data_IF_007423003214
#
_entry.id   IF_007423003214
#
_cell.length_a   1.000
_cell.length_b   1.000
_cell.length_c   1.000
_cell.angle_alpha   90.00
_cell.angle_beta   90.00
_cell.angle_gamma   90.00
#
_symmetry.space_group_name_H-M   'P 1'
#
loop_
_entity.id
_entity.type
_entity.pdbx_description
1 polymer ?
#
# COMPACT_ATOMS: atom_id res chain seq x y z
N UNK A 1 -0.98 14.06 3.53
CA UNK A 1 -1.70 12.64 3.69
C UNK A 1 -0.69 11.73 4.47
N UNK A 2 -1.27 11.70 5.95
CA UNK A 2 -0.47 10.23 6.25
C UNK A 2 0.66 9.36 5.30
N UNK A 3 1.93 10.09 4.87
CA UNK A 3 2.88 8.66 4.27
C UNK A 3 3.28 7.54 5.48
N UNK A 4 3.01 6.46 4.67
CA UNK A 4 3.25 5.16 5.12
C UNK A 4 4.72 4.61 5.61
N UNK A 5 5.10 6.22 6.07
CA UNK A 5 7.00 5.74 6.53
C UNK A 5 7.14 5.75 7.74
N UNK A 6 5.92 4.99 8.58
CA UNK A 6 5.93 5.22 10.22
C UNK A 6 6.24 6.69 10.92
N UNK A 7 6.22 7.90 10.65
CA UNK A 7 6.42 8.83 11.12
C UNK A 7 4.88 9.50 11.17
N UNK A 8 4.84 9.40 12.69
CA UNK A 8 3.88 10.54 13.15
C UNK A 8 4.05 12.06 13.15
N UNK A 9 3.05 12.87 12.09
CA UNK A 9 3.33 14.08 11.89
C UNK A 9 2.00 15.02 11.94
N UNK A 10 2.54 15.93 13.44
CA UNK A 10 1.73 16.86 13.25
C UNK A 10 0.92 17.93 11.94
N UNK A 11 -0.05 18.01 11.64
CA UNK A 11 -0.65 18.39 10.69
C UNK A 11 -1.40 19.98 11.12
N UNK A 12 -1.36 20.92 9.96
CA UNK A 12 -2.95 21.95 10.08
C UNK A 12 -2.96 22.76 9.01
N UNK A 13 -3.84 23.10 9.49
CA UNK A 13 -4.52 23.75 7.59
C UNK A 13 -5.53 24.54 8.13
N UNK A 14 -5.13 25.70 7.64
CA UNK A 14 -6.76 27.11 7.33
C UNK A 14 -7.26 27.03 6.38
N UNK A 15 -8.39 26.75 6.20
CA UNK A 15 -9.48 27.05 5.33
C UNK A 15 -10.44 28.42 5.55
N UNK A 16 -10.09 29.38 4.47
CA UNK A 16 -11.29 30.27 4.40
C UNK A 16 -12.42 29.82 4.60
N UNK A 17 -13.66 30.93 4.72
CA UNK A 17 -15.35 30.23 4.52
C UNK A 17 -15.88 31.77 4.20
N UNK A 18 -16.44 32.19 3.39
CA UNK A 18 -17.51 32.75 3.60
C UNK A 18 -18.56 32.57 4.33
N UNK A 19 -19.73 33.99 3.94
CA UNK A 19 -20.62 34.25 4.54
C UNK A 19 -21.83 32.88 3.82
N UNK A 20 -21.40 32.53 2.45
CA UNK A 20 -22.91 31.67 2.12
C UNK A 20 -22.40 30.42 2.44
N UNK A 21 -20.72 30.00 2.69
CA UNK A 21 -20.72 28.64 3.02
C UNK A 21 -20.21 28.45 4.67
N UNK A 22 -20.45 29.19 5.57
CA UNK A 22 -19.99 29.00 6.62
C UNK A 22 -20.75 27.85 7.66
N UNK A 23 -22.73 28.02 7.04
CA UNK A 23 -23.53 27.10 7.27
C UNK A 23 -23.36 25.82 7.25
N UNK A 24 -22.96 25.51 6.17
CA UNK A 24 -22.17 24.31 5.57
C UNK A 24 -21.33 23.51 6.98
N UNK A 25 -20.20 24.56 7.12
CA UNK A 25 -19.33 24.60 7.98
C UNK A 25 -19.95 24.29 9.33
N UNK A 26 -21.08 24.95 9.84
CA UNK A 26 -21.50 24.62 11.23
C UNK A 26 -22.48 23.67 11.38
N UNK A 27 -23.09 23.09 10.43
CA UNK A 27 -23.54 21.57 10.12
C UNK A 27 -22.94 20.38 9.95
N UNK A 28 -21.82 20.52 9.53
CA UNK A 28 -20.34 19.76 10.02
C UNK A 28 -20.02 19.25 11.08
N UNK A 29 -19.49 20.68 11.43
CA UNK A 29 -18.81 20.43 12.81
C UNK A 29 -19.37 19.92 13.56
N UNK A 30 -21.05 20.72 14.06
CA UNK A 30 -21.60 20.75 15.35
C UNK A 30 -22.71 19.29 14.96
N UNK A 31 -22.26 18.60 14.25
CA UNK A 31 -23.19 17.31 13.47
C UNK A 31 -25.20 17.63 13.41
N UNK A 32 -25.32 18.73 13.20
CA UNK A 32 -26.27 19.22 12.66
C UNK A 32 -27.39 18.17 11.36
N UNK A 33 -26.44 17.56 10.55
CA UNK A 33 -26.68 17.08 9.44
C UNK A 33 -27.49 15.69 9.75
N UNK A 34 -28.57 15.39 8.80
CA UNK A 34 -29.27 13.70 9.14
C UNK A 34 -28.62 12.69 8.58
N UNK A 35 -27.43 13.18 7.36
CA UNK A 35 -27.04 12.53 6.82
C UNK A 35 -25.45 13.25 6.19
N UNK A 36 -24.62 12.45 6.00
CA UNK A 36 -23.37 13.30 5.59
C UNK A 36 -22.98 12.41 4.60
N UNK A 37 -21.72 12.54 3.39
CA UNK A 37 -21.43 12.13 2.47
C UNK A 37 -20.05 11.51 2.51
N UNK A 38 -19.65 11.34 3.90
CA UNK A 38 -18.62 10.69 4.27
C UNK A 38 -19.10 9.52 5.19
N UNK A 39 -19.54 8.94 4.73
CA UNK A 39 -20.34 7.30 5.23
C UNK A 39 -19.09 6.37 6.45
N UNK A 40 -17.77 7.15 6.81
CA UNK A 40 -17.06 7.25 7.90
C UNK A 40 -17.35 7.78 9.04
N UNK A 41 -18.42 8.48 9.35
CA UNK A 41 -19.29 9.48 10.47
C UNK A 41 -20.09 8.71 10.29
N UNK A 42 -19.67 7.86 12.02
CA UNK A 42 -21.17 7.02 12.76
C UNK A 42 -21.70 8.16 13.56
N UNK A 43 -22.84 8.33 13.66
CA UNK A 43 -23.85 9.65 14.34
C UNK A 43 -24.19 8.75 15.50
N UNK A 44 -24.04 6.87 15.91
CA UNK A 44 -24.18 7.02 17.03
C UNK A 44 -23.21 7.18 17.84
N UNK A 45 -21.94 7.75 17.81
CA UNK A 45 -20.53 8.51 18.32
C UNK A 45 -20.53 9.51 18.48
N UNK A 46 -21.22 10.52 17.65
CA UNK A 46 -21.48 11.68 18.08
C UNK A 46 -21.07 12.47 19.39
N UNK A 47 -21.69 11.72 20.39
CA UNK A 47 -21.64 11.68 21.95
C UNK A 47 -20.20 12.18 22.53
N UNK A 48 -19.43 11.48 21.56
CA UNK A 48 -18.17 11.61 22.06
C UNK A 48 -16.89 12.40 21.60
N UNK A 49 -17.50 13.45 20.55
CA UNK A 49 -17.23 14.40 20.22
C UNK A 49 -17.44 15.26 21.34
N UNK A 50 -15.94 16.19 21.76
CA UNK A 50 -15.55 17.15 22.36
C UNK A 50 -15.54 18.71 21.78
N UNK A 51 -16.45 19.45 22.59
CA UNK A 51 -16.25 20.97 22.39
C UNK A 51 -15.22 21.25 23.31
N UNK A 52 -14.13 22.18 23.23
CA UNK A 52 -13.08 22.75 23.96
C UNK A 52 -13.83 24.35 24.23
N UNK A 53 -14.46 24.42 22.90
CA UNK A 53 -15.36 25.67 23.07
C UNK A 53 -16.49 25.58 22.91
N UNK A 54 -17.73 25.52 23.30
CA UNK A 54 -18.67 25.48 22.98
C UNK A 54 -19.56 26.85 22.33
N UNK A 55 -20.29 26.64 20.38
CA UNK A 55 -20.94 27.91 20.48
C UNK A 55 -22.05 28.25 20.97
N UNK A 56 -22.16 30.06 21.15
CA UNK A 56 -23.27 30.42 22.06
C UNK A 56 -24.43 30.35 21.26
N UNK A 57 -24.26 30.43 20.30
CA UNK A 57 -25.13 30.66 18.87
C UNK A 57 -24.99 30.65 17.82
N UNK A 58 -25.61 30.40 16.69
CA UNK A 58 -25.27 29.87 15.15
C UNK A 58 -23.73 30.71 14.98
N UNK A 59 -23.03 30.40 13.94
CA UNK A 59 -21.58 31.34 13.88
C UNK A 59 -21.70 32.57 13.34
N UNK A 60 -22.77 32.48 12.42
CA UNK A 60 -23.56 33.84 11.75
C UNK A 60 -23.80 34.97 12.78
N UNK A 61 -24.71 34.39 13.99
CA UNK A 61 -24.90 35.17 14.39
C UNK A 61 -24.11 35.95 16.05
N UNK A 62 -23.13 35.01 15.92
CA UNK A 62 -21.83 35.38 17.25
C UNK A 62 -21.14 35.83 17.11
N UNK A 63 -20.73 36.11 15.57
CA UNK A 63 -19.98 37.11 14.18
C UNK A 63 -20.70 38.31 14.46
N UNK A 64 -22.13 38.43 14.31
CA UNK A 64 -22.78 39.60 13.98
C UNK A 64 -22.33 40.75 15.35
N UNK A 65 -23.02 40.31 16.67
CA UNK A 65 -22.76 40.25 18.09
C UNK A 65 -21.05 40.89 18.24
N UNK A 66 -20.08 39.88 18.20
CA UNK A 66 -18.87 40.45 17.65
C UNK A 66 -18.58 41.82 17.00
N UNK A 67 -19.08 42.10 16.17
CA UNK A 67 -19.23 43.28 15.27
C UNK A 67 -19.78 44.23 16.23
N UNK A 68 -21.22 43.64 16.76
CA UNK A 68 -22.01 44.96 17.41
C UNK A 68 -21.38 45.51 18.80
N UNK A 69 -20.54 44.53 19.59
CA UNK A 69 -19.89 44.47 20.67
C UNK A 69 -18.15 45.84 20.49
N UNK A 70 -18.13 45.57 19.24
CA UNK A 70 -16.89 46.63 18.56
C UNK A 70 -15.87 45.61 18.81
N UNK A 71 -15.85 44.16 19.21
CA UNK A 71 -14.64 43.11 19.76
C UNK A 71 -14.05 42.99 18.06
N UNK A 72 -14.88 43.01 16.77
CA UNK A 72 -14.40 42.88 15.98
C UNK A 72 -14.75 43.93 14.64
N UNK A 73 -14.37 44.59 13.45
CA UNK A 73 -14.38 45.94 12.79
C UNK A 73 -14.09 45.26 11.31
N UNK A 74 -15.67 45.39 10.51
CA UNK A 74 -15.51 44.78 8.91
C UNK A 74 -15.57 45.85 8.21
N UNK A 75 -15.22 47.49 8.89
CA UNK A 75 -14.94 48.78 8.33
C UNK A 75 -14.01 48.51 6.93
N UNK A 76 -14.46 48.35 5.41
CA UNK A 76 -13.57 48.06 4.32
C UNK A 76 -13.84 47.03 3.94
N UNK A 77 -14.24 46.09 4.46
CA UNK A 77 -14.32 44.70 3.96
C UNK A 77 -15.44 44.23 2.65
N UNK A 78 -15.57 43.92 1.50
CA UNK A 78 -15.94 44.07 0.77
C UNK A 78 -17.02 43.06 1.09
N UNK A 79 -18.00 42.73 0.34
CA UNK A 79 -19.62 41.96 0.22
C UNK A 79 -18.47 40.32 0.12
N UNK A 80 -18.12 39.82 -0.70
CA UNK A 80 -17.35 38.70 -0.80
C UNK A 80 -15.96 38.40 -0.15
N UNK A 81 -15.72 39.12 0.55
CA UNK A 81 -14.74 38.87 1.82
C UNK A 81 -14.88 37.65 2.64
N UNK A 82 -13.52 37.18 2.93
CA UNK A 82 -13.24 35.87 3.79
C UNK A 82 -13.68 36.52 5.35
N UNK A 83 -14.94 36.11 5.62
CA UNK A 83 -15.17 36.55 7.36
C UNK A 83 -14.80 35.59 8.26
N UNK A 84 -14.54 34.43 8.09
CA UNK A 84 -13.82 33.19 8.86
C UNK A 84 -13.16 32.62 8.12
N UNK A 85 -12.31 31.73 9.10
CA UNK A 85 -11.31 30.99 8.96
C UNK A 85 -11.76 29.50 9.80
N UNK A 86 -11.18 27.88 9.03
CA UNK A 86 -10.97 27.29 10.39
C UNK A 86 -10.05 26.41 10.23
N UNK A 87 -9.29 26.26 11.38
CA UNK A 87 -8.05 25.24 11.58
C UNK A 87 -8.80 24.07 11.77
N UNK A 88 -8.12 23.22 10.73
CA UNK A 88 -8.03 21.72 11.21
C UNK A 88 -7.16 21.24 11.80
N UNK A 89 -6.99 20.81 12.55
CA UNK A 89 -5.68 20.22 13.65
C UNK A 89 -5.58 18.41 13.43
N UNK A 90 -4.77 17.59 12.70
CA UNK A 90 -4.87 16.43 12.67
C UNK A 90 -3.34 15.68 12.90
N UNK A 91 -3.55 14.49 13.03
CA UNK A 91 -2.78 13.62 13.14
C UNK A 91 -2.86 12.09 12.74
N UNK A 92 -1.94 11.50 12.29
CA UNK A 92 -2.76 9.87 11.77
C UNK A 92 -3.40 9.08 12.43
N UNK A 93 -4.36 8.24 12.16
CA UNK A 93 -4.74 7.51 13.52
C UNK A 93 -3.85 6.59 14.32
N UNK A 94 -2.87 6.12 13.60
CA UNK A 94 -2.20 5.06 14.15
C UNK A 94 -1.72 5.90 15.00
N UNK A 95 -1.12 6.99 15.61
CA UNK A 95 -0.54 7.78 16.98
C UNK A 95 -1.61 7.49 17.58
N UNK A 96 -2.56 7.49 17.39
CA UNK A 96 -3.76 7.84 19.18
C UNK A 96 -4.02 6.25 19.24
N UNK A 97 -3.77 5.04 18.38
CA UNK A 97 -4.23 4.06 18.22
C UNK A 97 -3.14 3.37 19.76
N UNK A 98 -2.07 3.77 18.92
CA UNK A 98 -0.73 3.30 19.44
C UNK A 98 -0.63 3.71 21.07
N UNK A 99 -1.06 4.76 21.26
CA UNK A 99 -1.06 5.86 22.89
C UNK A 99 -2.62 5.65 23.72
N UNK A 100 -3.46 4.93 23.39
CA UNK A 100 -4.32 4.34 24.07
C UNK A 100 -6.16 5.03 23.72
N UNK A 101 -5.46 5.98 22.24
CA UNK A 101 -7.15 5.89 21.85
C UNK A 101 -7.40 7.19 22.04
N UNK A 102 -8.97 7.39 22.31
CA UNK A 102 -9.61 8.41 22.72
C UNK A 102 -9.08 9.03 24.17
N UNK A 103 -8.86 8.78 24.88
CA UNK A 103 -8.52 9.79 26.40
C UNK A 103 -7.49 10.47 26.12
N UNK A 104 -6.08 9.56 25.13
CA UNK A 104 -5.28 10.05 24.66
C UNK A 104 -5.59 11.43 23.66
N UNK A 105 -6.56 11.18 22.88
CA UNK A 105 -6.49 12.07 21.92
C UNK A 105 -7.44 13.21 22.45
N UNK A 106 -8.20 13.13 23.67
CA UNK A 106 -8.47 14.11 24.62
C UNK A 106 -7.51 15.06 25.04
N UNK A 107 -6.60 14.94 25.28
CA UNK A 107 -5.16 15.01 26.03
C UNK A 107 -4.53 16.12 25.01
N UNK A 108 -4.60 14.75 23.76
CA UNK A 108 -3.91 15.88 23.18
C UNK A 108 -4.43 16.85 22.16
N UNK A 109 -5.76 16.99 21.64
CA UNK A 109 -6.28 18.28 21.21
C UNK A 109 -6.75 19.59 22.35
N UNK A 110 -6.59 18.81 23.42
CA UNK A 110 -6.87 20.23 24.45
C UNK A 110 -5.36 20.93 24.30
N UNK A 111 -4.46 20.25 24.54
CA UNK A 111 -3.29 21.14 24.67
C UNK A 111 -3.12 22.04 22.83
N UNK A 112 -3.66 21.22 21.66
CA UNK A 112 -3.85 21.81 20.09
C UNK A 112 -4.99 23.19 20.43
N UNK A 113 -6.04 23.09 21.08
CA UNK A 113 -6.93 23.92 21.25
C UNK A 113 -5.88 25.23 21.68
N UNK A 114 -5.49 25.26 23.09
CA UNK A 114 -4.40 26.05 23.23
C UNK A 114 -3.38 26.29 22.54
N UNK A 115 -2.68 25.87 21.36
CA UNK A 115 -1.82 26.38 20.58
C UNK A 115 -3.14 26.84 19.37
N UNK A 116 -4.27 26.80 19.06
CA UNK A 116 -5.00 27.09 18.25
C UNK A 116 -5.66 28.43 19.08
N UNK A 117 -5.81 29.26 20.07
CA UNK A 117 -5.72 30.41 20.95
C UNK A 117 -4.86 31.04 20.21
N UNK A 118 -3.28 30.58 21.09
CA UNK A 118 -2.52 31.59 20.67
C UNK A 118 -2.23 31.77 18.64
N UNK A 119 -2.22 30.72 17.59
CA UNK A 119 -2.13 31.12 16.44
C UNK A 119 -3.46 32.25 16.29
N UNK A 120 -4.75 31.96 16.77
CA UNK A 120 -5.64 33.21 16.32
C UNK A 120 -5.53 34.58 17.06
N UNK A 121 -4.57 34.33 18.28
CA UNK A 121 -4.82 35.72 18.94
C UNK A 121 -5.30 35.99 20.02
N UNK A 122 -6.34 35.08 20.55
CA UNK A 122 -7.50 35.20 21.42
C UNK A 122 -8.35 34.27 21.73
N UNK A 123 -8.90 33.67 22.39
CA UNK A 123 -9.65 32.76 22.53
C UNK A 123 -11.26 33.82 22.33
N UNK A 124 -11.61 35.32 22.64
CA UNK A 124 -12.66 35.74 22.05
C UNK A 124 -12.49 35.87 20.72
N UNK A 125 -11.82 35.65 19.68
CA UNK A 125 -11.61 35.09 17.88
C UNK A 125 -12.54 33.98 17.63
N UNK A 126 -12.73 32.91 18.65
CA UNK A 126 -12.80 31.62 18.25
C UNK A 126 -14.34 31.78 18.40
N UNK A 127 -15.04 30.74 17.64
CA UNK A 127 -16.86 31.09 17.45
C UNK A 127 -16.64 29.20 17.53
N UNK A 128 -15.89 28.59 17.97
CA UNK A 128 -16.19 26.95 18.39
C UNK A 128 -15.04 26.20 18.11
N UNK A 129 -14.40 25.30 18.87
CA UNK A 129 -13.79 24.30 18.78
C UNK A 129 -14.06 23.03 19.26
N UNK A 130 -13.99 22.21 18.30
CA UNK A 130 -14.65 20.51 18.54
C UNK A 130 -13.85 19.38 17.78
N UNK A 131 -13.45 18.51 18.88
CA UNK A 131 -12.96 17.30 18.65
C UNK A 131 -13.67 16.61 18.04
N UNK A 132 -13.85 15.84 16.48
CA UNK A 132 -14.32 14.81 16.56
C UNK A 132 -14.32 13.97 16.54
N UNK A 133 -14.64 12.07 17.23
CA UNK A 133 -14.03 11.46 17.58
C UNK A 133 -15.25 10.43 16.86
N UNK A 134 -16.00 10.42 16.01
CA UNK A 134 -17.10 10.10 15.39
C UNK A 134 -16.38 9.73 14.15
N UNK A 135 -15.60 9.94 13.64
CA UNK A 135 -14.78 9.41 12.30
C UNK A 135 -14.50 8.13 12.11
N UNK A 136 -14.75 6.89 11.29
CA UNK A 136 -13.75 5.45 11.53
C UNK A 136 -12.72 5.85 10.31
N UNK A 137 -11.51 5.24 10.46
CA UNK A 137 -10.60 5.02 9.61
C UNK A 137 -11.08 3.66 8.93
N UNK A 138 -11.70 3.43 7.99
CA UNK A 138 -11.86 2.36 7.71
C UNK A 138 -10.55 1.13 6.64
N UNK A 139 -9.69 2.16 6.72
CA UNK A 139 -8.76 1.43 6.17
C UNK A 139 -7.76 0.03 7.39
N UNK A 140 -7.73 1.23 8.14
CA UNK A 140 -7.23 0.67 9.92
C UNK A 140 -7.92 -0.55 9.99
N UNK A 141 -9.85 -0.13 10.04
CA UNK A 141 -10.23 -0.97 10.43
C UNK A 141 -10.25 -2.01 10.08
N UNK A 142 -10.63 -2.49 8.48
CA UNK A 142 -10.54 -3.47 8.25
C UNK A 142 -8.81 -4.40 7.82
N UNK A 143 -7.67 -3.74 8.58
CA UNK A 143 -6.67 -4.05 8.11
C UNK A 143 -6.40 -4.74 9.64
N UNK A 144 -7.18 -4.49 10.74
CA UNK A 144 -7.05 -5.27 12.23
C UNK A 144 -8.21 -5.35 12.55
N UNK A 145 -9.33 -5.26 11.81
CA UNK A 145 -10.26 -6.52 12.17
C UNK A 145 -11.33 -5.48 13.15
N UNK A 146 -11.22 -4.56 13.98
CA UNK A 146 -11.55 -3.82 14.63
C UNK A 146 -11.53 -2.38 13.92
N UNK A 147 -12.52 -1.51 15.17
CA UNK A 147 -13.07 -0.13 14.70
C UNK A 147 -11.73 0.50 14.99
N UNK A 148 -11.56 1.72 14.33
CA UNK A 148 -10.04 2.22 14.49
C UNK A 148 -10.47 3.87 14.41
N UNK A 149 -10.14 4.73 15.19
CA UNK A 149 -11.11 6.01 14.58
C UNK A 149 -10.28 7.15 14.21
N UNK A 150 -10.28 7.80 13.76
CA UNK A 150 -9.77 9.31 13.26
C UNK A 150 -10.27 10.40 14.23
N UNK A 151 -9.42 10.90 14.86
CA UNK A 151 -9.61 12.34 15.77
C UNK A 151 -8.71 13.43 15.19
N UNK A 152 -9.77 14.34 14.77
CA UNK A 152 -8.93 15.78 14.39
C UNK A 152 -10.23 16.83 15.34
N UNK A 153 -9.16 17.97 15.21
CA UNK A 153 -10.07 19.09 15.62
C UNK A 153 -10.18 20.12 14.79
N UNK A 154 -11.30 20.67 14.75
CA UNK A 154 -11.98 22.03 14.17
C UNK A 154 -12.27 23.09 15.03
N UNK A 155 -11.35 23.90 14.69
CA UNK A 155 -11.77 25.28 15.15
C UNK A 155 -12.10 26.29 14.48
N UNK A 156 -13.33 27.16 14.07
CA UNK A 156 -13.62 27.79 13.72
C UNK A 156 -13.29 29.69 14.66
N UNK A 157 -12.85 30.25 13.57
CA UNK A 157 -12.89 31.53 13.88
C UNK A 157 -12.93 32.96 12.78
N UNK A 158 -13.05 33.95 13.77
CA UNK A 158 -12.48 35.54 13.09
C UNK A 158 -11.46 35.91 13.07
N UNK A 159 -10.51 36.25 11.28
CA UNK A 159 -9.55 36.10 11.17
C UNK A 159 -9.16 37.68 11.31
N UNK A 160 -8.69 38.38 12.37
CA UNK A 160 -8.54 39.53 12.61
C UNK A 160 -6.77 40.15 12.66
N UNK A 161 -6.69 41.29 12.48
CA UNK A 161 -5.50 42.09 12.19
C UNK A 161 -5.54 43.43 13.34
N UNK A 162 -4.43 43.74 14.05
CA UNK A 162 -4.66 44.73 14.65
C UNK A 162 -4.17 46.35 13.87
N UNK A 163 -5.26 47.12 13.58
CA UNK A 163 -4.91 48.31 12.84
C UNK A 163 -5.39 49.69 13.48
N UNK A 164 -3.94 50.47 13.37
CA UNK A 164 -4.72 51.64 13.94
C UNK A 164 -5.45 52.88 12.66
N UNK A 165 -6.37 53.51 13.14
CA UNK A 165 -7.22 54.46 12.09
C UNK A 165 -6.30 55.78 12.64
N UNK A 166 -5.97 56.49 11.55
CA UNK A 166 -5.49 57.84 11.96
C UNK A 166 -6.18 58.80 11.58
N UNK A 167 -5.75 59.85 12.42
CA UNK A 167 -6.87 60.93 12.40
C UNK A 167 -6.30 61.91 10.89
N UNK A 168 -7.14 61.41 10.22
CA UNK A 168 -7.68 61.95 8.56
C UNK A 168 -7.17 63.71 8.60
N UNK A 169 -6.72 63.87 7.09
CA UNK A 169 -6.44 65.50 6.71
C UNK A 169 -7.80 66.25 7.19
N UNK A 170 -9.16 65.89 7.48
CA UNK A 170 -10.17 66.46 7.33
C UNK A 170 -10.55 66.88 8.74
N UNK A 171 -9.44 66.38 9.82
CA UNK A 171 -9.88 66.88 11.08
C UNK A 171 -9.40 67.86 11.14
N UNK A 172 -10.64 68.80 12.10
CA UNK A 172 -10.27 70.04 12.38
C UNK A 172 -9.31 70.46 13.26
N UNK A 173 -8.66 69.91 13.91
CA UNK A 173 -7.55 69.97 14.51
C UNK A 173 -6.03 69.48 14.07
N UNK A 174 -5.20 70.11 13.53
CA UNK A 174 -4.09 70.22 12.48
C UNK A 174 -3.14 69.51 13.71
N UNK A 175 -3.04 69.22 14.23
CA UNK A 175 -1.97 68.77 15.63
C UNK A 175 -2.51 67.22 15.57
N UNK A 176 -3.51 66.72 15.69
CA UNK A 176 -3.58 65.63 15.48
C UNK A 176 -3.80 64.64 14.11
N UNK A 177 -3.90 64.88 12.99
CA UNK A 177 -3.63 64.84 11.97
C UNK A 177 -2.55 63.52 11.48
N UNK A 178 -2.70 62.60 10.82
CA UNK A 178 -1.89 61.40 11.18
C UNK A 178 -1.41 60.72 12.46
N UNK A 179 -2.19 61.10 13.71
CA UNK A 179 -2.13 60.41 15.06
C UNK A 179 -2.64 59.23 15.21
N UNK A 180 -2.94 58.25 16.20
CA UNK A 180 -3.81 57.35 16.27
C UNK A 180 -4.74 57.83 17.22
N UNK A 181 -6.30 57.78 15.89
CA UNK A 181 -7.62 58.06 16.13
C UNK A 181 -8.10 56.61 17.23
N UNK A 182 -8.31 55.77 16.62
CA UNK A 182 -8.55 54.52 17.29
C UNK A 182 -7.23 53.18 16.87
N UNK A 183 -7.40 52.43 17.67
CA UNK A 183 -7.30 51.17 17.07
C UNK A 183 -8.29 49.86 17.04
N UNK A 184 -8.63 49.26 16.15
CA UNK A 184 -9.03 48.41 15.88
C UNK A 184 -8.86 46.70 15.54
N UNK A 185 -9.56 45.97 16.13
CA UNK A 185 -9.53 44.85 15.55
C UNK A 185 -10.41 44.10 14.20
N UNK A 186 -9.56 44.38 13.14
CA UNK A 186 -10.07 44.59 11.36
C UNK A 186 -10.03 43.28 10.98
N UNK A 187 -11.37 42.85 10.83
CA UNK A 187 -11.46 41.34 9.78
C UNK A 187 -10.49 40.98 9.09
N UNK A 188 -9.25 40.28 8.68
CA UNK A 188 -8.78 40.25 7.28
C UNK A 188 -7.97 39.01 6.83
N UNK A 189 -8.63 37.80 7.00
CA UNK A 189 -7.84 36.85 6.31
C UNK A 189 -6.65 37.41 5.16
N UNK A 190 -6.58 38.09 4.26
CA UNK A 190 -4.93 37.99 3.93
C UNK A 190 -4.27 38.55 4.48
N UNK A 191 -4.25 39.67 5.60
CA UNK A 191 -3.22 40.23 6.02
C UNK A 191 -2.95 39.47 7.52
N UNK A 192 -3.76 38.59 8.16
CA UNK A 192 -3.92 37.54 8.74
C UNK A 192 -2.81 36.87 8.61
N UNK A 193 -2.63 35.88 7.48
CA UNK A 193 -2.25 35.07 6.76
C UNK A 193 -1.18 35.32 5.23
N UNK A 194 -0.53 36.74 5.83
CA UNK A 194 0.32 37.00 5.05
C UNK A 194 1.67 36.29 4.58
N UNK A 195 2.84 36.39 3.97
CA UNK A 195 3.57 35.61 3.83
C UNK A 195 4.63 36.42 4.36
N UNK A 196 5.75 35.91 5.71
CA UNK A 196 6.50 36.69 6.20
C UNK A 196 7.80 36.73 5.80
N UNK A 197 8.70 38.15 5.87
CA UNK A 197 10.05 37.74 5.53
C UNK A 197 11.01 37.00 6.32
N UNK A 198 11.97 36.18 5.74
CA UNK A 198 12.93 35.39 6.46
C UNK A 198 14.40 36.59 7.00
N UNK A 199 14.57 36.47 8.16
CA UNK A 199 15.47 37.12 8.40
C UNK A 199 16.31 36.09 8.84
N UNK A 200 17.67 36.75 8.43
CA UNK A 200 19.20 35.90 8.97
C UNK A 200 19.63 36.19 10.39
N UNK A 201 20.53 35.40 10.83
CA UNK A 201 21.14 35.11 12.48
C UNK A 201 21.32 36.54 12.99
N UNK A 202 21.58 37.87 12.05
CA UNK A 202 21.66 39.20 12.70
C UNK A 202 20.75 40.10 12.45
N UNK A 203 19.13 39.37 12.04
CA UNK A 203 18.01 40.34 12.12
C UNK A 203 17.78 41.00 10.80
N UNK A 204 18.46 41.38 9.70
CA UNK A 204 18.40 41.60 8.45
C UNK A 204 17.79 40.61 7.53
N UNK A 205 16.71 41.21 6.67
CA UNK A 205 15.77 40.65 5.63
C UNK A 205 16.57 40.03 4.98
N UNK A 206 16.66 38.54 4.28
CA UNK A 206 17.41 37.66 3.78
C UNK A 206 16.41 38.20 2.28
N UNK A 207 17.39 37.78 1.23
CA UNK A 207 17.67 38.31 -0.33
C UNK A 207 17.65 37.11 -1.21
N UNK A 208 16.78 36.87 -2.06
CA UNK A 208 17.15 35.85 -2.98
C UNK A 208 18.42 36.36 -4.31
N UNK A 209 19.00 35.53 -4.65
CA UNK A 209 19.81 36.23 -6.01
C UNK A 209 19.67 37.27 -6.42
N UNK A 210 18.19 37.40 -7.12
CA UNK A 210 17.52 38.83 -7.66
C UNK A 210 17.55 39.45 -7.24
N UNK A 211 17.43 39.48 -5.50
CA UNK A 211 17.25 40.65 -4.78
C UNK A 211 15.94 40.77 -4.11
N UNK A 212 15.10 39.82 -4.66
CA UNK A 212 13.54 39.64 -3.97
C UNK A 212 13.79 39.21 -2.88
N UNK A 213 13.07 39.69 -1.72
CA UNK A 213 13.08 39.61 -0.43
C UNK A 213 12.67 38.18 -0.19
N UNK A 214 13.18 37.19 0.79
CA UNK A 214 12.94 35.93 0.67
C UNK A 214 11.15 35.31 2.17
N UNK A 215 10.46 35.18 1.32
CA UNK A 215 9.10 34.78 2.27
C UNK A 215 8.94 33.61 2.63
N UNK A 216 8.59 33.55 3.70
CA UNK A 216 8.33 32.09 4.41
C UNK A 216 6.61 32.22 4.19
N UNK A 217 6.13 31.21 3.96
CA UNK A 217 4.50 30.79 3.46
C UNK A 217 4.08 31.03 4.82
N UNK A 218 3.05 31.41 4.99
CA UNK A 218 2.01 31.99 5.78
C UNK A 218 1.86 29.96 6.53
N UNK A 219 1.60 29.38 5.75
CA UNK A 219 1.59 27.50 5.55
C UNK A 219 2.33 27.46 6.82
N UNK A 220 3.89 27.48 6.42
CA UNK A 220 5.03 27.29 6.95
C UNK A 220 5.36 27.60 8.43
N UNK A 221 4.83 28.44 8.72
CA UNK A 221 4.36 29.53 9.67
C UNK A 221 3.45 28.80 10.74
N UNK A 222 2.86 28.53 10.29
CA UNK A 222 0.80 27.84 11.04
C UNK A 222 2.13 26.60 11.27
N UNK A 223 2.75 25.71 10.52
CA UNK A 223 3.18 24.48 10.86
C UNK A 223 4.19 24.63 11.78
N UNK A 224 4.64 25.39 12.06
CA UNK A 224 5.95 25.64 13.17
C UNK A 224 5.37 26.11 14.38
N UNK A 225 4.70 26.70 14.58
CA UNK A 225 4.12 27.39 15.41
C UNK A 225 2.85 26.16 16.12
N UNK A 226 2.20 25.40 15.68
CA UNK A 226 1.74 24.55 15.87
C UNK A 226 2.77 23.34 16.40
N UNK A 227 3.44 22.57 15.83
CA UNK A 227 4.74 21.60 16.33
C UNK A 227 5.12 22.37 17.69
N UNK A 228 5.98 23.02 17.22
CA UNK A 228 6.79 23.98 18.70
C UNK A 228 5.96 24.12 19.78
N UNK A 229 4.49 24.16 19.80
CA UNK A 229 3.84 24.46 21.13
C UNK A 229 3.20 22.44 20.97
N UNK A 230 3.22 22.17 20.64
CA UNK A 230 2.80 20.73 20.77
C UNK A 230 4.03 20.07 21.47
N UNK A 231 5.14 19.80 20.96
CA UNK A 231 6.60 19.64 21.60
C UNK A 231 6.98 20.83 22.89
N UNK A 232 6.80 21.48 23.54
CA UNK A 232 7.04 22.38 24.30
C UNK A 232 5.53 21.94 25.40
N UNK A 233 4.87 21.40 24.92
CA UNK A 233 3.71 20.97 25.90
C UNK A 233 3.97 19.45 26.25
N UNK A 234 5.24 18.40 26.00
CA UNK A 234 5.00 17.63 26.22
C UNK A 234 5.18 16.68 24.83
N UNK A 235 4.44 16.53 23.81
CA UNK A 235 4.13 15.77 22.55
C UNK A 235 5.90 15.64 21.96
N UNK A 236 6.69 14.63 22.06
CA UNK A 236 8.20 15.15 21.42
C UNK A 236 8.04 13.80 20.71
N UNK A 237 7.37 12.89 20.41
CA UNK A 237 7.10 11.31 19.89
C UNK A 237 6.64 12.15 18.18
N UNK A 238 6.11 13.43 18.21
CA UNK A 238 5.47 13.55 16.74
C UNK A 238 6.76 14.76 15.91
N UNK A 239 6.22 14.44 14.88
CA UNK A 239 7.70 15.38 14.39
C UNK A 239 6.80 16.48 13.12
N UNK A 240 7.24 17.44 13.11
CA UNK A 240 6.45 18.29 12.47
C UNK A 240 5.81 18.12 10.49
N UNK A 241 4.79 18.22 10.25
CA UNK A 241 4.82 18.31 9.06
C UNK A 241 5.64 18.88 8.05
N UNK A 242 5.99 17.68 6.83
CA UNK A 242 6.95 18.18 6.11
C UNK A 242 7.33 19.47 5.35
N UNK A 243 8.54 19.72 5.30
CA UNK A 243 8.70 21.51 4.95
C UNK A 243 9.08 21.47 3.28
N UNK A 244 8.22 22.19 2.48
CA UNK A 244 8.31 22.28 1.45
C UNK A 244 7.51 21.39 0.53
N UNK A 245 6.76 20.54 1.15
CA UNK A 245 5.64 19.48 0.86
C UNK A 245 4.61 20.53 -0.39
N UNK A 246 4.42 20.22 -1.70
CA UNK A 246 3.48 20.50 -2.81
C UNK A 246 2.33 19.75 -2.79
N UNK A 247 2.17 18.71 -1.78
CA UNK A 247 1.04 17.75 -1.70
C UNK A 247 -0.09 18.76 -1.66
N UNK A 248 -0.93 18.98 -2.47
CA UNK A 248 -2.87 19.73 -1.93
C UNK A 248 -3.35 18.92 -1.19
N UNK A 249 -3.95 19.50 -0.68
CA UNK A 249 -5.05 18.35 0.37
C UNK A 249 -6.35 18.21 -0.08
N UNK A 250 -6.09 17.11 -0.72
CA UNK A 250 -7.21 16.34 -1.27
C UNK A 250 -8.81 15.99 -0.29
N UNK A 251 -9.63 16.40 -0.96
CA UNK A 251 -11.26 16.46 -0.45
C UNK A 251 -11.63 14.57 0.45
N UNK A 252 -11.75 14.33 1.31
CA UNK A 252 -12.03 12.52 1.62
C UNK A 252 -12.34 11.65 0.83
N UNK A 253 -12.77 12.81 -0.28
CA UNK A 253 -13.60 12.12 -1.56
C UNK A 253 -12.93 11.91 -2.79
N UNK A 254 -11.85 12.88 -2.85
CA UNK A 254 -10.53 12.98 -3.52
C UNK A 254 -9.78 11.58 -3.27
N UNK A 255 -9.38 11.77 -2.25
CA UNK A 255 -8.72 10.75 -1.53
C UNK A 255 -9.15 9.35 -2.01
N UNK A 256 -10.37 8.85 -1.32
CA UNK A 256 -10.92 8.08 -2.14
C UNK A 256 -10.67 7.33 -3.07
N UNK A 257 -11.32 8.19 -3.79
CA UNK A 257 -11.40 7.94 -5.33
C UNK A 257 -9.81 7.50 -5.83
N UNK A 258 -8.56 8.43 -5.55
CA UNK A 258 -7.33 7.66 -5.48
C UNK A 258 -7.08 6.87 -5.13
N UNK A 259 -6.98 6.68 -3.55
CA UNK A 259 -6.97 5.10 -3.13
C UNK A 259 -7.34 3.98 -4.46
N UNK A 260 -8.57 3.91 -4.14
CA UNK A 260 -9.67 2.94 -5.07
C UNK A 260 -8.77 2.55 -6.34
N UNK A 261 -8.01 4.20 -6.41
CA UNK A 261 -7.74 3.81 -8.75
C UNK A 261 -6.40 2.98 -8.34
N UNK A 262 -5.81 3.12 -7.14
CA UNK A 262 -4.23 2.55 -6.63
C UNK A 262 -4.95 0.60 -6.50
N UNK A 263 -5.63 1.01 -5.71
CA UNK A 263 -6.11 -1.04 -5.77
C UNK A 263 -6.42 -1.80 -7.19
N UNK A 264 -6.98 -0.89 -7.75
CA UNK A 264 -7.59 -1.37 -8.80
C UNK A 264 -6.64 -1.54 -9.70
N UNK A 265 -5.76 -0.57 -9.82
CA UNK A 265 -4.41 -0.72 -10.54
C UNK A 265 -3.44 -2.15 -10.07
N UNK A 266 -3.06 -1.98 -8.85
CA UNK A 266 -2.65 -3.14 -8.14
C UNK A 266 -3.33 -4.84 -8.62
N UNK A 267 -5.03 -4.67 -8.72
CA UNK A 267 -5.91 -5.66 -9.09
C UNK A 267 -5.50 -6.07 -10.89
N UNK A 268 -5.20 -5.29 -11.39
CA UNK A 268 -4.87 -5.48 -12.87
C UNK A 268 -3.51 -5.85 -12.97
N UNK A 269 -2.64 -4.98 -11.83
CA UNK A 269 -1.00 -6.39 -12.55
C UNK A 269 -1.45 -7.55 -11.91
N UNK A 270 -2.04 -7.52 -11.21
CA UNK A 270 -1.94 -9.27 -10.29
C UNK A 270 -3.45 -10.65 -11.48
N UNK A 271 -3.90 -9.66 -12.01
CA UNK A 271 -4.68 -10.24 -13.39
C UNK A 271 -3.72 -10.62 -14.46
N UNK A 272 -3.25 -9.56 -14.44
CA UNK A 272 -2.17 -9.83 -15.54
C UNK A 272 -1.23 -10.82 -15.24
N UNK A 273 -0.32 -10.73 -14.12
CA UNK A 273 0.60 -12.25 -13.49
C UNK A 273 -0.30 -13.66 -13.49
N UNK A 274 -1.17 -13.30 -13.34
CA UNK A 274 -2.53 -14.58 -13.31
C UNK A 274 -2.58 -14.98 -14.34
N UNK A 275 -2.66 -14.26 -15.42
CA UNK A 275 -2.79 -14.73 -16.48
C UNK A 275 -1.67 -15.40 -17.77
N UNK A 276 -0.84 -14.55 -17.24
CA UNK A 276 0.57 -14.90 -17.84
C UNK A 276 0.87 -16.34 -17.04
N UNK A 277 0.90 -16.34 -15.81
CA UNK A 277 0.98 -17.78 -15.39
C UNK A 277 0.55 -19.22 -15.76
N UNK A 278 -1.25 -18.32 -16.29
CA UNK A 278 -1.71 -19.88 -16.80
C UNK A 278 -1.43 -20.12 -17.95
N UNK A 279 -1.15 -19.03 -18.80
CA UNK A 279 -0.75 -19.45 -20.26
C UNK A 279 0.65 -20.44 -20.39
N UNK A 280 0.90 -20.20 -19.52
CA UNK A 280 2.70 -20.59 -19.29
C UNK A 280 2.49 -22.15 -18.59
N UNK A 281 1.30 -22.70 -17.57
CA UNK A 281 0.31 -23.59 -17.36
C UNK A 281 -0.03 -24.46 -18.24
N UNK A 282 -0.92 -23.99 -19.71
CA UNK A 282 -1.27 -24.44 -20.54
C UNK A 282 -0.53 -24.85 -21.55
N UNK A 283 0.47 -24.32 -21.50
CA UNK A 283 2.03 -24.46 -23.04
C UNK A 283 2.84 -25.90 -22.28
N UNK A 284 2.63 -25.65 -20.88
CA UNK A 284 3.46 -26.99 -20.50
C UNK A 284 2.69 -28.29 -20.38
N UNK A 285 1.42 -27.99 -20.31
CA UNK A 285 0.24 -29.36 -20.27
C UNK A 285 0.33 -30.29 -21.86
N UNK A 286 0.59 -28.38 -22.86
CA UNK A 286 0.14 -29.06 -23.88
C UNK A 286 1.69 -29.95 -24.42
N UNK A 287 2.58 -29.79 -24.05
CA UNK A 287 4.08 -30.27 -24.17
C UNK A 287 4.25 -31.56 -23.57
N UNK A 288 3.47 -31.90 -22.35
CA UNK A 288 3.23 -32.84 -21.85
C UNK A 288 2.31 -34.14 -22.48
N UNK A 289 1.43 -33.70 -22.74
CA UNK A 289 0.49 -34.25 -23.70
C UNK A 289 1.24 -34.89 -24.98
N UNK A 290 1.71 -34.16 -25.83
CA UNK A 290 2.57 -34.65 -27.16
C UNK A 290 3.67 -35.35 -26.53
N UNK A 291 4.46 -35.44 -25.42
CA UNK A 291 5.75 -36.25 -24.94
C UNK A 291 4.62 -37.29 -24.67
N UNK A 292 3.63 -37.65 -23.82
CA UNK A 292 2.70 -38.50 -23.12
C UNK A 292 2.07 -39.12 -25.19
N UNK A 293 2.04 -38.66 -25.96
CA UNK A 293 1.62 -39.01 -27.04
C UNK A 293 2.48 -39.50 -27.74
N UNK A 294 3.44 -38.99 -28.22
CA UNK A 294 4.72 -39.94 -28.45
C UNK A 294 5.44 -40.84 -27.65
N UNK A 295 5.38 -41.40 -26.46
CA UNK A 295 5.79 -42.51 -25.96
C UNK A 295 4.67 -43.47 -25.86
N UNK A 296 3.38 -43.15 -25.90
CA UNK A 296 2.31 -44.25 -26.36
C UNK A 296 2.86 -44.75 -27.39
N UNK A 297 2.71 -44.07 -28.73
CA UNK A 297 3.24 -44.35 -29.97
C UNK A 297 4.39 -45.30 -30.29
N UNK A 298 5.53 -44.69 -28.87
CA UNK A 298 6.50 -45.97 -28.63
C UNK A 298 6.61 -47.53 -28.30
N UNK A 299 5.72 -47.36 -27.23
CA UNK A 299 5.01 -48.09 -26.89
C UNK A 299 4.20 -48.98 -27.69
N UNK A 300 3.32 -48.77 -28.20
CA UNK A 300 2.64 -49.43 -29.35
C UNK A 300 3.65 -50.57 -30.20
N UNK A 301 4.62 -49.64 -31.15
CA UNK A 301 5.64 -50.27 -31.46
C UNK A 301 6.35 -50.98 -31.03
N UNK A 302 6.77 -51.10 -29.73
CA UNK A 302 7.25 -52.43 -28.63
C UNK A 302 6.39 -53.66 -28.92
N UNK A 303 5.21 -53.09 -28.18
CA UNK A 303 4.26 -54.24 -28.18
C UNK A 303 3.74 -55.31 -29.36
N UNK A 304 3.86 -54.49 -30.72
CA UNK A 304 3.92 -55.04 -31.96
C UNK A 304 4.92 -55.97 -32.35
N UNK A 305 6.43 -55.35 -31.89
CA UNK A 305 7.44 -56.31 -32.04
C UNK A 305 7.63 -57.59 -31.63
N UNK A 306 7.06 -57.60 -30.19
CA UNK A 306 7.21 -58.17 -28.96
C UNK A 306 6.09 -59.44 -29.48
N UNK A 307 4.73 -59.10 -29.89
CA UNK A 307 3.70 -60.39 -30.39
C UNK A 307 4.32 -60.75 -31.52
N UNK A 308 5.26 -60.34 -32.88
CA UNK A 308 6.26 -60.86 -33.82
C UNK A 308 6.80 -61.67 -33.07
N UNK A 309 7.89 -61.54 -31.99
CA UNK A 309 8.99 -62.29 -31.70
C UNK A 309 8.04 -63.71 -30.85
N UNK A 310 6.80 -63.45 -30.33
CA UNK A 310 6.29 -64.22 -29.77
C UNK A 310 5.66 -65.54 -30.71
N UNK A 311 5.28 -64.96 -31.92
CA UNK A 311 4.61 -65.46 -32.96
C UNK A 311 5.77 -66.46 -33.70
N UNK A 312 6.83 -66.18 -33.93
CA UNK A 312 8.22 -66.22 -34.11
C UNK A 312 8.35 -67.90 -33.16
N UNK A 313 8.25 -67.40 -32.38
CA UNK A 313 8.51 -68.52 -31.28
C UNK A 313 7.67 -69.66 -31.28
N UNK A 314 6.38 -68.94 -31.34
CA UNK A 314 5.25 -70.37 -31.45
C UNK A 314 5.27 -70.96 -32.81
N UNK A 315 6.08 -70.66 -33.91
CA UNK A 315 6.33 -70.87 -34.93
C UNK A 315 7.32 -71.86 -35.36
N UNK A 316 8.29 -71.58 -34.21
CA UNK A 316 9.48 -72.57 -33.78
C UNK A 316 9.00 -74.08 -33.71
N UNK A 317 9.03 -74.64 -34.70
CA UNK A 317 8.62 -76.28 -34.05
C UNK A 317 9.20 -76.72 -33.23
N UNK A 318 9.31 -78.37 -32.71
CA UNK A 318 10.34 -79.16 -32.17
C UNK A 318 11.83 -79.05 -32.93
N UNK A 319 12.74 -78.99 -32.30
CA UNK A 319 14.16 -79.41 -33.10
C UNK A 319 14.26 -80.41 -33.79
N UNK A 320 13.61 -81.32 -33.93
CA UNK A 320 13.04 -82.22 -35.47
C UNK A 320 12.89 -81.99 -35.96
N UNK A 321 11.50 -80.64 -36.26
CA UNK A 321 10.83 -79.93 -37.09
C UNK A 321 12.06 -78.63 -37.71
N UNK A 322 12.84 -78.32 -37.23
CA UNK A 322 14.01 -77.27 -37.24
C UNK A 322 14.86 -77.71 -38.33
N UNK A 323 15.66 -78.79 -37.53
CA UNK A 323 16.65 -79.72 -38.29
C UNK A 323 15.78 -81.05 -38.17
N UNK A 324 15.43 -81.75 -39.85
CA UNK A 324 15.07 -82.97 -40.00
C UNK A 324 16.25 -83.25 -40.15
N UNK A 325 16.13 -85.54 -40.27
CA UNK A 325 16.66 -86.09 -40.26
C UNK A 325 17.75 -86.08 -41.67
N UNK A 326 18.77 -86.61 -41.80
CA UNK A 326 19.30 -86.66 -43.14
C UNK A 326 19.30 -87.80 -43.66
N UNK A 327 18.69 -87.55 -44.88
CA UNK A 327 18.01 -88.77 -45.56
C UNK A 327 19.60 -89.71 -46.14
N UNK A 328 18.87 -90.89 -46.47
CA UNK A 328 19.97 -92.31 -46.64
C UNK A 328 20.93 -91.27 -48.04
N UNK A 329 20.46 -90.99 -48.45
CA UNK A 329 21.19 -90.37 -49.56
C UNK A 329 22.16 -88.54 -49.98
N UNK A 330 21.99 -88.05 -48.26
CA UNK A 330 21.86 -86.62 -48.82
C UNK A 330 23.71 -86.75 -48.05
N UNK A 331 24.82 -86.18 -48.40
CA UNK A 331 25.78 -86.08 -47.95
C UNK A 331 25.86 -85.01 -46.89
N UNK A 332 26.16 -85.18 -45.55
CA UNK A 332 26.76 -83.89 -44.73
C UNK A 332 26.78 -82.87 -44.87
N UNK A 333 27.50 -82.26 -45.76
CA UNK A 333 27.82 -81.33 -46.59
C UNK A 333 26.94 -80.55 -47.01
N UNK A 334 25.92 -81.10 -48.02
CA UNK A 334 24.59 -81.11 -48.41
C UNK A 334 23.78 -80.80 -47.60
N UNK A 335 23.45 -81.30 -46.29
CA UNK A 335 22.60 -80.68 -45.51
C UNK A 335 22.77 -79.88 -44.65
N UNK A 336 24.22 -79.43 -44.18
CA UNK A 336 24.86 -78.54 -43.68
C UNK A 336 24.54 -77.08 -44.33
N UNK A 337 25.05 -77.00 -46.06
CA UNK A 337 24.52 -75.97 -46.36
C UNK A 337 22.93 -75.53 -46.73
N UNK A 338 22.22 -76.27 -46.94
CA UNK A 338 21.12 -76.41 -47.38
C UNK A 338 19.84 -76.48 -46.51
N UNK A 339 20.15 -77.16 -45.40
CA UNK A 339 19.38 -77.35 -44.21
C UNK A 339 19.54 -76.70 -43.04
N UNK A 340 20.90 -76.87 -42.28
CA UNK A 340 21.06 -76.39 -40.70
C UNK A 340 22.13 -75.13 -41.12
N UNK A 341 22.76 -74.74 -42.06
CA UNK A 341 23.52 -72.77 -42.31
C UNK A 341 22.20 -72.19 -42.27
N UNK A 342 21.02 -72.12 -43.43
CA UNK A 342 19.97 -71.09 -43.14
C UNK A 342 19.14 -71.37 -42.19
N UNK A 343 18.79 -72.09 -41.13
CA UNK A 343 18.01 -72.56 -39.37
C UNK A 343 19.22 -71.56 -38.82
N UNK A 344 19.61 -71.59 -38.80
CA UNK A 344 21.03 -70.89 -37.47
C UNK A 344 21.23 -69.56 -38.00
N UNK A 345 21.38 -69.37 -39.08
CA UNK A 345 21.59 -68.06 -39.57
C UNK A 345 20.32 -67.21 -39.01
N UNK A 346 18.96 -67.71 -39.15
CA UNK A 346 17.59 -66.95 -38.98
C UNK A 346 17.83 -66.86 -37.38
N UNK A 347 18.01 -68.36 -36.74
CA UNK A 347 18.05 -67.77 -35.53
C UNK A 347 19.02 -67.06 -34.64
N UNK A 348 20.32 -66.66 -35.11
CA UNK A 348 21.11 -66.15 -34.91
C UNK A 348 20.75 -64.59 -35.31
N UNK A 349 20.22 -64.12 -36.30
CA UNK A 349 19.82 -62.94 -36.61
C UNK A 349 18.49 -62.45 -35.56
N UNK A 350 17.74 -63.45 -35.37
CA UNK A 350 16.46 -63.13 -34.56
C UNK A 350 16.66 -62.72 -33.07
N UNK A 351 18.28 -63.54 -32.40
CA UNK A 351 18.58 -63.75 -31.43
C UNK A 351 19.17 -61.46 -31.02
N UNK A 352 19.76 -61.37 -32.26
CA UNK A 352 20.67 -60.16 -32.49
C UNK A 352 19.41 -59.24 -32.21
N UNK A 353 18.59 -59.66 -32.73
CA UNK A 353 17.05 -58.17 -32.75
C UNK A 353 17.00 -58.31 -31.70
N UNK A 354 16.18 -59.16 -31.01
CA UNK A 354 15.68 -59.15 -29.39
C UNK A 354 16.81 -58.60 -28.25
N UNK A 355 18.40 -59.38 -28.86
CA UNK A 355 19.26 -58.70 -27.79
C UNK A 355 19.03 -56.86 -27.72
N UNK A 356 19.21 -56.56 -28.98
CA UNK A 356 19.32 -55.25 -29.16
C UNK A 356 17.81 -54.47 -28.45
N UNK A 357 16.69 -54.87 -28.52
CA UNK A 357 15.48 -54.68 -27.95
C UNK A 357 15.53 -54.86 -26.56
N UNK A 358 15.76 -55.49 -26.12
CA UNK A 358 16.58 -56.20 -25.11
C UNK A 358 17.73 -54.43 -23.66
N UNK A 359 18.25 -54.84 -24.55
CA UNK A 359 18.96 -53.40 -23.62
C UNK A 359 18.64 -51.96 -24.35
N UNK A 360 17.75 -51.54 -25.48
CA UNK A 360 17.01 -50.43 -25.42
C UNK A 360 15.95 -50.13 -24.13
N UNK A 361 15.41 -51.37 -24.27
CA UNK A 361 14.32 -51.08 -23.26
C UNK A 361 15.08 -51.24 -21.64
N UNK A 362 16.05 -52.10 -21.63
CA UNK A 362 16.62 -51.38 -20.07
C UNK A 362 17.26 -50.16 -19.76
N UNK A 363 17.56 -49.62 -21.52
CA UNK A 363 17.89 -48.01 -20.98
C UNK A 363 16.92 -46.86 -20.77
N UNK A 364 16.01 -47.27 -21.26
CA UNK A 364 14.76 -46.37 -21.46
C UNK A 364 13.82 -46.87 -20.23
N UNK A 365 14.14 -47.84 -19.26
CA UNK A 365 13.51 -48.44 -17.96
C UNK A 365 14.47 -47.34 -16.80
N UNK A 366 16.45 -47.56 -16.95
CA UNK A 366 16.83 -46.59 -16.37
C UNK A 366 16.40 -45.36 -16.56
N UNK A 367 16.15 -44.45 -17.39
CA UNK A 367 15.64 -43.21 -17.87
C UNK A 367 14.73 -42.71 -16.82
N UNK A 368 13.55 -43.50 -17.17
CA UNK A 368 12.40 -43.80 -16.54
C UNK A 368 12.42 -43.50 -14.81
N UNK A 369 13.31 -44.41 -14.29
CA UNK A 369 13.51 -44.38 -12.83
C UNK A 369 14.25 -43.17 -12.27
N UNK A 370 15.11 -42.67 -12.87
CA UNK A 370 15.95 -41.26 -12.73
C UNK A 370 14.69 -40.08 -12.74
N UNK A 371 14.34 -40.25 -14.06
CA UNK A 371 13.28 -38.92 -14.14
C UNK A 371 12.04 -38.96 -12.72
N UNK A 372 11.48 -40.09 -12.53
CA UNK A 372 10.36 -40.69 -11.52
C UNK A 372 10.99 -40.25 -10.32
N UNK A 373 12.83 -40.09 -9.96
CA UNK A 373 12.88 -39.49 -8.19
C UNK A 373 13.02 -38.32 -8.51
N UNK A 374 13.54 -37.92 -9.76
CA UNK A 374 13.44 -36.01 -9.86
C UNK A 374 12.50 -35.67 -9.63
N UNK A 375 11.27 -36.17 -10.53
CA UNK A 375 10.07 -35.84 -10.37
C UNK A 375 9.15 -35.89 -8.71
N UNK A 376 9.56 -37.01 -8.06
CA UNK A 376 9.32 -37.27 -6.62
C UNK A 376 9.69 -36.21 -5.58
N UNK A 377 11.07 -35.69 -5.81
CA UNK A 377 11.87 -35.03 -5.09
C UNK A 377 11.25 -33.77 -5.83
N UNK A 378 11.18 -33.02 -6.47
CA UNK A 378 10.56 -31.55 -6.92
C UNK A 378 8.82 -31.68 -6.39
N UNK A 379 8.06 -32.51 -6.52
CA UNK A 379 7.14 -32.65 -5.70
C UNK A 379 7.31 -31.98 -3.89
N UNK A 380 8.00 -33.03 -3.60
CA UNK A 380 8.28 -33.12 -1.84
C UNK A 380 8.88 -31.49 -1.73
N UNK A 381 9.87 -30.94 -2.36
CA UNK A 381 10.08 -29.71 -2.55
C UNK A 381 9.28 -28.59 -2.46
N UNK A 382 7.98 -28.52 -3.31
CA UNK A 382 7.28 -27.89 -3.96
C UNK A 382 5.89 -27.70 -2.74
N UNK A 383 5.48 -29.02 -1.80
CA UNK A 383 4.68 -29.23 -1.02
C UNK A 383 4.99 -28.61 0.54
N UNK A 384 7.07 -28.70 0.66
CA UNK A 384 7.16 -28.03 1.79
C UNK A 384 6.97 -26.33 1.55
N UNK A 385 6.91 -25.95 0.69
CA UNK A 385 6.86 -24.45 0.13
C UNK A 385 5.35 -24.30 0.02
N UNK A 386 4.73 -24.86 0.10
CA UNK A 386 3.06 -24.72 0.28
C UNK A 386 2.98 -24.72 1.42
N UNK A 387 3.63 -25.67 2.46
CA UNK A 387 3.21 -25.63 3.80
C UNK A 387 3.82 -24.27 4.59
N UNK A 388 5.02 -23.86 4.03
CA UNK A 388 5.28 -22.69 4.46
C UNK A 388 4.85 -21.09 4.40
N UNK A 389 4.21 -21.00 2.94
CA UNK A 389 3.80 -20.27 2.67
C UNK A 389 2.35 -20.05 3.26
N UNK A 390 1.60 -21.06 3.25
CA UNK A 390 0.49 -21.09 4.69
C UNK A 390 0.64 -20.46 5.62
N UNK A 391 1.80 -20.93 6.24
CA UNK A 391 2.01 -20.20 7.48
C UNK A 391 2.50 -19.21 7.74
N UNK A 392 3.30 -18.37 6.76
CA UNK A 392 3.73 -17.25 6.00
C UNK A 392 2.63 -16.24 6.09
N UNK A 393 1.66 -16.62 5.55
CA UNK A 393 0.15 -15.97 5.31
C UNK A 393 -0.43 -15.68 6.56
N UNK A 394 -0.79 -17.15 7.78
CA UNK A 394 -1.04 -16.80 8.87
C UNK A 394 -0.51 -15.76 9.59
N UNK A 395 1.12 -16.15 10.11
CA UNK A 395 1.63 -15.06 10.82
C UNK A 395 1.62 -13.66 9.60
N UNK A 396 1.17 -13.24 8.88
CA UNK A 396 0.75 -11.89 7.83
C UNK A 396 -0.60 -11.35 8.68
N UNK A 397 -1.42 -12.49 8.84
CA UNK A 397 -2.46 -11.96 9.46
C UNK A 397 -2.25 -11.48 10.69
N UNK A 398 -1.68 -12.53 11.59
CA UNK A 398 -1.50 -12.41 13.15
C UNK A 398 -0.63 -10.78 13.52
N UNK A 399 0.40 -10.84 12.77
CA UNK A 399 1.53 -9.99 13.06
C UNK A 399 1.11 -8.28 11.93
N UNK A 400 0.84 -8.74 10.97
CA UNK A 400 1.16 -7.73 9.65
C UNK A 400 2.24 -7.63 9.26
N UNK A 401 2.30 -7.34 7.83
CA UNK A 401 3.34 -7.55 6.90
C UNK A 401 4.78 -6.60 7.00
N UNK A 402 4.73 -5.81 7.88
CA UNK A 402 5.44 -4.69 8.61
C UNK A 402 6.67 -5.27 9.32
N UNK A 403 5.74 -5.90 10.29
CA UNK A 403 6.49 -6.40 11.64
C UNK A 403 6.83 -8.10 10.89
N UNK A 404 6.33 -8.23 10.29
CA UNK A 404 6.60 -9.97 10.11
C UNK A 404 8.64 -9.21 8.50
N UNK A 405 8.54 -8.29 7.95
CA UNK A 405 9.51 -7.70 7.50
C UNK A 405 10.42 -7.03 8.52
N UNK A 406 10.06 -6.76 9.06
CA UNK A 406 10.77 -6.25 10.32
C UNK A 406 11.62 -7.51 11.12
N UNK A 407 11.14 -8.53 11.12
CA UNK A 407 11.52 -9.35 12.23
C UNK A 407 12.79 -10.08 11.16
N UNK A 408 12.16 -10.69 9.55
CA UNK A 408 12.83 -10.97 8.68
C UNK A 408 14.17 -10.40 8.73
N UNK A 409 13.96 -8.95 8.67
CA UNK A 409 15.49 -7.67 8.50
C UNK A 409 16.09 -8.27 9.42
N UNK A 410 16.00 -8.46 10.65
CA UNK A 410 16.89 -8.90 11.97
C UNK A 410 17.49 -10.39 11.97
N UNK A 411 16.59 -11.56 11.07
CA UNK A 411 16.96 -12.51 11.07
C UNK A 411 18.51 -12.41 9.78
N UNK A 412 19.75 -13.19 10.70
CA UNK A 412 21.03 -12.84 9.80
C UNK A 412 20.52 -14.43 8.89
N UNK A 413 20.52 -13.93 7.34
CA UNK A 413 20.64 -15.05 6.28
C UNK A 413 21.66 -15.55 6.60
N UNK A 414 21.22 -17.23 6.98
CA UNK A 414 22.78 -18.06 6.83
C UNK A 414 23.10 -18.39 5.19
N UNK A 415 24.83 -17.91 5.60
CA UNK A 415 25.33 -17.97 4.13
C UNK A 415 25.31 -19.12 3.26
N UNK A 416 24.71 -18.95 2.29
CA UNK A 416 24.44 -20.37 1.29
C UNK A 416 26.02 -20.60 0.90
N UNK A 417 26.26 -21.66 1.40
CA UNK A 417 27.45 -22.71 1.52
C UNK A 417 27.18 -23.22 -0.08
N UNK A 418 27.77 -22.70 -1.10
CA UNK A 418 27.67 -22.95 -2.62
C UNK A 418 27.89 -24.64 -2.18
N UNK A 419 27.13 -25.66 -2.93
CA UNK A 419 27.36 -26.85 -2.67
C UNK A 419 28.45 -27.20 -3.88
N UNK A 420 29.25 -27.95 -3.48
CA UNK A 420 30.49 -28.19 -4.23
C UNK A 420 30.11 -29.18 -5.14
N UNK A 421 29.99 -28.94 -6.65
CA UNK A 421 30.21 -30.05 -7.26
C UNK A 421 31.10 -30.91 -7.35
N UNK A 422 30.65 -32.18 -6.22
CA UNK A 422 31.43 -33.65 -7.02
C UNK A 422 31.44 -33.72 -8.23
N UNK A 423 32.48 -33.17 -8.75
CA UNK A 423 32.75 -34.16 -10.52
C UNK A 423 33.73 -35.35 -9.97
N UNK A 424 32.87 -36.55 -10.77
CA UNK A 424 32.96 -37.66 -10.78
C UNK A 424 34.15 -38.15 -11.85
N UNK A 425 35.28 -37.85 -11.86
CA UNK A 425 36.00 -38.24 -12.91
C UNK A 425 36.12 -39.86 -12.89
N UNK A 426 35.32 -40.57 -14.25
CA UNK A 426 35.23 -41.60 -14.46
C UNK A 426 36.64 -41.40 -15.51
N UNK A 427 37.82 -42.10 -14.81
CA UNK A 427 38.73 -43.20 -16.08
C UNK A 427 38.09 -44.40 -16.21
#
# INVERSE_FOLDING_TARGET
MARNDGIDRTTVRNQSRTESNIADAEAHNERLKTCYRNEDIIPERSHLNIHFKEPTGSYQEMFSQMEQDGTISTRGLKPDAVHYDELVFDVNSAYFHNHGGYEYAQTFYAEAYKAAVDIVGGEQYILSAVMHADERNAGMSKALGYDVWHYHLHVIYVPVVEKQVLWSKRCKDPLLIGTVKETIMQVSHSKKWQSQPVFDESGKTMHTKNGKIVLKKSYSVLQDQYHDHMVSAGFTDVERGERGSTEEHLSTVQFKVMKEQANLDNLLVQQQAAEQSAQLAQTQCRKAEHDIETAQKKLDGLVKNTKDIETFVQRLGSSEELLPDVSVLESGKSYRANKALPVVKKLVRRLKEVYVLLVNERHANSNLAKESVFWRRKAETNAAYREDAVKLNKLNQLLGKDEIDRLLSQCKTPERHPLKSKEHDLS
#
